data_IF_436061902406
#
_entry.id   IF_436061902406
#
_cell.length_a   1.000
_cell.length_b   1.000
_cell.length_c   1.000
_cell.angle_alpha   90.00
_cell.angle_beta   90.00
_cell.angle_gamma   90.00
#
_symmetry.space_group_name_H-M   'P 1'
#
loop_
_entity.id
_entity.type
_entity.pdbx_description
1 polymer ?
#
# COMPACT_ATOMS: atom_id res chain seq x y z
N UNK A 1 9.95 -11.66 -11.28
CA UNK A 1 9.74 -11.34 -10.27
C UNK A 1 8.06 -11.85 -9.32
N UNK A 2 8.06 -12.14 -8.55
CA UNK A 2 6.74 -11.81 -8.31
C UNK A 2 6.82 -11.39 -6.39
N UNK A 3 5.88 -10.40 -6.04
CA UNK A 3 5.79 -10.11 -4.33
C UNK A 3 4.48 -10.27 -4.11
N UNK A 4 4.71 -10.01 -3.55
CA UNK A 4 3.08 -9.66 -2.09
C UNK A 4 3.36 -8.64 -1.49
N UNK A 5 2.36 -7.61 -1.88
CA UNK A 5 1.99 -6.08 -1.09
C UNK A 5 1.43 -6.03 -0.14
N UNK A 6 1.33 -5.75 1.34
CA UNK A 6 0.75 -5.67 2.03
C UNK A 6 0.10 -4.06 2.17
N UNK A 7 -1.37 -3.63 2.05
CA UNK A 7 -1.01 -2.06 2.40
C UNK A 7 -2.71 -2.43 2.79
N UNK A 8 -2.27 -0.66 3.90
CA UNK A 8 -3.21 -0.77 5.20
C UNK A 8 -3.27 0.92 5.21
N UNK A 9 -4.28 1.70 5.54
CA UNK A 9 -4.59 3.13 5.73
C UNK A 9 -5.86 3.30 6.28
N UNK A 10 -5.39 4.10 7.67
CA UNK A 10 -5.98 4.14 8.36
C UNK A 10 -6.31 5.80 8.93
N UNK A 11 -7.24 6.33 9.75
CA UNK A 11 -7.81 7.59 9.92
C UNK A 11 -8.35 7.30 11.40
N UNK A 12 -7.40 8.76 12.35
CA UNK A 12 -8.20 8.47 13.57
C UNK A 12 -9.54 9.88 13.74
N UNK A 13 -10.62 9.35 13.08
CA UNK A 13 -11.81 9.80 12.84
C UNK A 13 -12.51 10.24 11.66
N UNK A 14 -13.73 10.83 11.27
CA UNK A 14 -13.78 10.63 9.45
C UNK A 14 -14.18 11.95 9.44
N UNK A 15 -13.78 12.91 9.33
CA UNK A 15 -12.37 13.17 9.44
C UNK A 15 -11.09 12.80 10.72
N UNK A 16 -9.95 12.99 10.49
CA UNK A 16 -8.93 12.72 11.39
C UNK A 16 -7.82 12.49 11.20
N UNK A 17 -6.65 12.57 11.86
CA UNK A 17 -5.09 12.53 11.88
C UNK A 17 -5.21 11.06 10.72
N UNK A 18 -4.55 10.85 9.59
CA UNK A 18 -4.50 9.62 9.11
C UNK A 18 -3.25 9.28 8.16
N UNK A 19 -2.91 8.20 8.10
CA UNK A 19 -1.67 7.54 7.40
C UNK A 19 -2.02 6.39 6.39
N UNK A 20 -1.42 6.14 5.35
CA UNK A 20 -1.28 4.97 4.63
C UNK A 20 0.35 4.62 5.06
N UNK A 21 0.48 2.90 4.49
CA UNK A 21 1.86 1.84 4.55
C UNK A 21 1.29 1.13 3.73
N UNK A 22 2.70 0.33 3.20
CA UNK A 22 2.65 -0.67 2.70
C UNK A 22 3.84 -1.48 2.90
N UNK A 23 4.36 -2.77 2.62
CA UNK A 23 4.70 -3.98 3.37
C UNK A 23 5.38 -4.49 1.87
N UNK A 24 6.05 -4.68 0.97
CA UNK A 24 6.58 -5.62 0.00
C UNK A 24 7.72 -7.03 0.62
N UNK A 25 6.72 -7.80 0.27
CA UNK A 25 7.52 -9.21 1.01
C UNK A 25 8.08 -10.14 -0.55
N UNK A 26 8.89 -10.58 -0.55
CA UNK A 26 9.27 -12.02 -1.61
C UNK A 26 8.29 -13.31 -1.76
N UNK A 27 8.84 -14.06 -2.55
CA UNK A 27 8.08 -15.30 -2.64
C UNK A 27 8.15 -16.39 -1.15
N UNK A 28 9.65 -16.10 -0.54
CA UNK A 28 9.50 -16.57 0.63
C UNK A 28 9.27 -15.77 1.96
N UNK A 29 8.82 -14.78 1.37
CA UNK A 29 7.88 -14.15 2.59
C UNK A 29 9.04 -13.26 3.25
N UNK A 30 10.02 -12.95 3.22
CA UNK A 30 11.14 -11.87 3.49
C UNK A 30 10.75 -10.56 3.12
N UNK A 31 10.77 -9.40 3.96
CA UNK A 31 11.05 -8.09 3.88
C UNK A 31 11.87 -7.58 2.47
N UNK A 32 11.13 -7.09 1.42
CA UNK A 32 12.27 -5.99 0.60
C UNK A 32 12.36 -4.93 1.19
N UNK A 33 10.95 -4.46 1.27
CA UNK A 33 10.84 -3.17 1.51
C UNK A 33 9.30 -2.44 2.60
N UNK A 34 9.25 -1.52 3.20
CA UNK A 34 8.29 -0.83 3.51
C UNK A 34 8.17 0.84 3.41
N UNK A 35 6.86 1.31 3.23
CA UNK A 35 6.47 2.66 3.12
C UNK A 35 6.13 2.56 4.29
N UNK A 36 6.14 3.97 4.83
CA UNK A 36 4.86 4.78 5.11
C UNK A 36 4.49 6.07 5.26
N UNK A 37 3.50 6.90 5.36
CA UNK A 37 3.51 8.35 5.04
C UNK A 37 2.63 8.64 5.91
N UNK A 38 1.82 9.67 6.54
CA UNK A 38 1.78 10.67 7.28
C UNK A 38 0.63 11.48 6.21
N UNK A 39 -0.35 11.21 6.41
CA UNK A 39 -1.33 12.13 5.09
C UNK A 39 -1.55 13.28 5.25
N UNK A 40 -2.09 13.58 6.55
CA UNK A 40 -2.16 14.77 7.24
C UNK A 40 -3.26 14.70 8.35
N UNK A 41 -3.67 15.69 8.86
CA UNK A 41 -4.79 15.90 10.39
C UNK A 41 -5.78 15.80 10.12
N UNK A 42 -6.33 15.70 8.90
CA UNK A 42 -8.38 15.36 8.07
C UNK A 42 -7.84 15.08 7.13
N UNK A 43 -8.31 13.82 7.15
CA UNK A 43 -8.46 12.48 6.18
C UNK A 43 -9.43 11.71 6.49
N UNK A 44 -10.53 10.97 5.63
CA UNK A 44 -11.79 10.15 5.84
C UNK A 44 -10.45 8.81 6.19
N UNK A 45 -11.35 8.11 6.29
CA UNK A 45 -10.73 6.01 6.89
C UNK A 45 -10.36 5.72 5.11
N UNK A 46 -11.89 5.93 4.14
CA UNK A 46 -11.43 5.58 3.24
C UNK A 46 -10.43 6.30 2.07
N UNK A 47 -9.56 7.83 2.24
CA UNK A 47 -9.34 8.69 1.63
C UNK A 47 -7.50 7.84 1.87
N UNK A 48 -7.95 7.00 3.75
CA UNK A 48 -6.39 6.62 3.82
C UNK A 48 -6.46 5.55 3.53
N UNK A 49 -7.23 4.36 3.35
CA UNK A 49 -7.13 2.79 2.47
C UNK A 49 -6.38 3.41 0.72
N UNK A 50 -7.33 4.30 0.26
CA UNK A 50 -7.07 4.30 -1.21
C UNK A 50 -6.13 4.94 -1.04
N UNK A 51 -5.65 5.78 -0.83
CA UNK A 51 -3.90 6.17 -0.51
C UNK A 51 -2.87 5.25 -0.08
N UNK A 52 -2.93 3.98 0.73
CA UNK A 52 -2.22 3.49 0.58
C UNK A 52 -2.05 2.32 -0.63
N UNK A 53 -3.22 2.41 -1.35
CA UNK A 53 -3.45 1.03 -2.66
C UNK A 53 -2.68 2.38 -3.88
N UNK A 54 -2.70 3.63 -3.72
CA UNK A 54 -1.59 4.77 -4.48
C UNK A 54 -0.33 4.51 -4.13
N UNK A 55 -0.15 4.13 -3.42
CA UNK A 55 1.74 4.34 -2.77
C UNK A 55 2.22 2.88 -2.85
N UNK A 56 1.53 1.89 -3.00
CA UNK A 56 1.67 0.72 -3.19
C UNK A 56 1.86 0.89 -4.98
N UNK A 57 0.91 1.05 -5.77
CA UNK A 57 0.71 1.26 -7.13
C UNK A 57 2.19 2.06 -7.74
N UNK A 58 2.74 3.29 -7.42
CA UNK A 58 3.80 3.95 -6.88
C UNK A 58 4.77 3.06 -7.22
N UNK A 59 5.23 2.25 -6.23
CA UNK A 59 6.41 1.68 -5.55
C UNK A 59 6.33 0.04 -6.69
N UNK A 60 5.50 0.27 -7.26
CA UNK A 60 5.33 -1.11 -8.75
C UNK A 60 5.74 -1.00 -9.91
N UNK A 61 5.52 0.73 -10.02
CA UNK A 61 5.55 1.00 -11.12
C UNK A 61 7.56 0.86 -11.07
N UNK A 62 7.48 1.69 -10.32
CA UNK A 62 9.07 2.30 -9.95
C UNK A 62 9.63 0.35 -10.44
N UNK A 63 9.38 -0.46 -9.55
CA UNK A 63 9.96 -1.78 -9.19
C UNK A 63 9.78 -2.12 -11.10
N UNK A 64 9.09 -2.06 -11.41
CA UNK A 64 8.73 -2.33 -12.71
C UNK A 64 9.75 -2.22 -13.98
N UNK A 65 10.18 -0.26 -13.53
CA UNK A 65 11.71 -0.28 -14.30
C UNK A 65 12.51 -0.51 -14.22
N UNK A 66 12.99 -1.58 -13.29
CA UNK A 66 14.22 -1.95 -13.31
C UNK A 66 14.34 -3.65 -13.52
N UNK A 67 12.95 -4.46 -13.20
CA UNK A 67 13.07 -5.63 -13.83
C UNK A 67 12.32 -6.05 -14.91
N UNK A 68 13.05 -6.66 -15.76
CA UNK A 68 12.03 -7.13 -17.19
C UNK A 68 10.41 -8.00 -17.16
N UNK A 69 10.39 -8.56 -16.03
CA UNK A 69 8.76 -8.96 -15.62
C UNK A 69 8.70 -8.87 -13.67
N UNK A 70 7.48 -8.42 -13.70
CA UNK A 70 7.00 -8.11 -12.57
C UNK A 70 5.60 -8.98 -12.05
N UNK A 71 5.26 -9.31 -11.38
CA UNK A 71 3.89 -9.89 -11.00
C UNK A 71 3.35 -9.38 -9.28
N UNK A 72 2.52 -8.98 -9.38
CA UNK A 72 2.55 -8.74 -7.68
C UNK A 72 1.43 -8.37 -7.30
N UNK A 73 0.80 -9.29 -6.39
CA UNK A 73 -0.16 -9.52 -5.51
C UNK A 73 -0.41 -8.56 -4.07
N UNK A 74 -1.17 -7.37 -4.55
CA UNK A 74 -1.63 -6.64 -3.78
C UNK A 74 -2.51 -7.21 -2.87
N UNK A 75 -2.17 -7.21 -1.29
CA UNK A 75 -3.20 -7.84 -0.08
C UNK A 75 -3.80 -6.24 0.50
N UNK A 76 -5.17 -6.26 0.61
CA UNK A 76 -5.86 -5.26 1.56
C UNK A 76 -6.64 -6.09 2.66
N UNK A 77 -7.25 -5.63 3.56
CA UNK A 77 -8.17 -6.15 4.54
C UNK A 77 -9.56 -5.00 4.29
N UNK A 78 -9.51 -4.13 3.51
CA UNK A 78 -10.50 -3.22 3.06
C UNK A 78 -11.09 -3.33 2.14
N UNK A 79 -12.59 -4.38 2.09
CA UNK A 79 -13.57 -5.41 1.26
C UNK A 79 -13.47 -3.54 0.34
N UNK A 80 -13.52 -2.57 0.36
CA UNK A 80 -14.05 -1.45 -0.30
C UNK A 80 -13.10 -1.28 -1.60
N UNK A 81 -11.93 -1.69 -0.87
CA UNK A 81 -10.32 -1.21 -1.53
C UNK A 81 -9.97 -2.22 -2.58
N UNK A 82 -10.53 -3.69 -2.44
CA UNK A 82 -10.58 -5.22 -2.99
C UNK A 82 -11.80 -5.07 -3.91
N UNK A 83 -12.82 -4.54 -4.50
CA UNK A 83 -13.98 -4.84 -4.85
C UNK A 83 -14.46 -3.69 -5.72
#
# INVERSE_FOLDING_TARGET
MKITVNIDGGSRGNPGPSAAAMVITDEEGQIMATKSKFLGPSFTNNFAEWSALEGAVNALVYLAGEHESLTAEVLADSELVVR
#
